data_IF_800667024226
#
_entry.id   IF_800667024226
#
_cell.length_a   1.000
_cell.length_b   1.000
_cell.length_c   1.000
_cell.angle_alpha   90.00
_cell.angle_beta   90.00
_cell.angle_gamma   90.00
#
_symmetry.space_group_name_H-M   'P 1'
#
loop_
_entity.id
_entity.type
_entity.pdbx_description
1 polymer ?
#
# COMPACT_ATOMS: atom_id res chain seq x y z
N UNK A 1 -0.64 -17.46 51.79
CA UNK A 1 -1.23 -18.56 52.21
C UNK A 1 -2.46 -18.48 51.09
N UNK A 2 -2.41 -19.16 50.06
CA UNK A 2 -2.83 -20.08 49.02
C UNK A 2 -2.64 -20.02 47.92
N UNK A 3 -2.64 -21.41 47.82
CA UNK A 3 -1.96 -21.83 46.02
C UNK A 3 -3.58 -22.38 45.66
N UNK A 4 -4.33 -22.13 44.59
CA UNK A 4 -4.66 -22.67 43.49
C UNK A 4 -4.23 -22.91 42.32
N UNK A 5 -3.84 -24.29 42.27
CA UNK A 5 -3.63 -25.05 40.89
C UNK A 5 -5.23 -25.46 39.99
N UNK A 6 -4.79 -25.02 39.30
CA UNK A 6 -5.60 -25.37 37.89
C UNK A 6 -5.24 -26.09 37.29
N UNK A 7 -5.74 -27.28 36.75
CA UNK A 7 -5.16 -28.74 36.28
C UNK A 7 -5.72 -28.74 34.52
N UNK A 8 -5.14 -28.24 33.71
CA UNK A 8 -5.05 -28.45 31.88
C UNK A 8 -6.09 -30.06 32.02
N UNK A 9 -7.21 -30.31 31.51
CA UNK A 9 -7.46 -31.75 31.36
C UNK A 9 -7.59 -31.67 29.71
N UNK A 10 -6.43 -32.29 29.46
CA UNK A 10 -6.53 -32.87 27.34
C UNK A 10 -7.18 -33.60 27.14
N UNK A 11 -8.23 -33.75 26.49
CA UNK A 11 -8.77 -34.74 25.70
C UNK A 11 -8.03 -35.32 24.63
N UNK A 12 -7.36 -36.25 24.51
CA UNK A 12 -7.05 -37.04 23.41
C UNK A 12 -8.26 -38.04 22.81
N UNK A 13 -8.51 -37.52 22.15
CA UNK A 13 -9.93 -38.64 20.71
C UNK A 13 -8.31 -40.04 20.29
N UNK A 14 -8.52 -41.02 20.38
CA UNK A 14 -7.91 -41.60 19.76
C UNK A 14 -8.64 -42.40 18.54
N UNK A 15 -8.53 -42.60 17.44
CA UNK A 15 -9.15 -43.35 16.81
C UNK A 15 -8.03 -43.93 16.15
N UNK A 16 -8.28 -45.48 16.33
CA UNK A 16 -7.77 -46.97 15.66
C UNK A 16 -9.03 -47.23 14.86
N UNK A 17 -8.70 -47.69 13.27
CA UNK A 17 -9.13 -48.16 12.43
C UNK A 17 -8.15 -48.31 10.70
N UNK A 18 -7.67 -49.84 11.25
CA UNK A 18 -7.16 -50.47 9.71
C UNK A 18 -7.83 -51.36 9.24
N UNK A 19 -8.30 -50.85 7.82
CA UNK A 19 -8.78 -51.73 7.18
C UNK A 19 -8.21 -51.55 5.51
N UNK A 20 -6.47 -52.36 4.81
CA UNK A 20 -6.33 -52.19 3.50
C UNK A 20 -7.91 -52.39 2.55
N UNK A 21 -7.56 -52.31 1.29
CA UNK A 21 -7.55 -52.74 -0.24
C UNK A 21 -7.82 -51.53 -0.79
N UNK A 22 -6.67 -51.55 -2.07
CA UNK A 22 -7.09 -51.18 -3.34
C UNK A 22 -7.25 -50.34 -4.47
N UNK A 23 -5.96 -49.74 -5.03
CA UNK A 23 -5.95 -48.60 -5.97
C UNK A 23 -7.14 -48.59 -7.00
N UNK A 24 -7.88 -47.48 -7.04
CA UNK A 24 -8.31 -47.06 -8.46
C UNK A 24 -8.08 -45.24 -8.28
N UNK A 25 -7.27 -44.91 -8.98
CA UNK A 25 -6.89 -43.58 -10.09
C UNK A 25 -8.12 -43.34 -9.88
N UNK A 26 -8.44 -41.72 -9.04
CA UNK A 26 -9.52 -41.09 -9.19
C UNK A 26 -8.96 -39.60 -8.97
N UNK A 27 -9.10 -39.19 -9.96
CA UNK A 27 -8.29 -37.42 -9.80
C UNK A 27 -9.50 -36.94 -8.57
N UNK A 28 -9.31 -36.36 -7.60
CA UNK A 28 -9.73 -35.85 -6.48
C UNK A 28 -9.68 -34.91 -6.83
N UNK A 29 -10.78 -33.71 -7.69
CA UNK A 29 -11.22 -32.14 -7.61
C UNK A 29 -10.68 -32.01 -6.06
N UNK A 30 -10.19 -31.44 -5.28
CA UNK A 30 -10.31 -30.91 -4.12
C UNK A 30 -11.39 -29.87 -3.80
N UNK A 31 -12.44 -30.27 -3.60
CA UNK A 31 -13.69 -28.99 -3.24
C UNK A 31 -12.99 -28.48 -2.12
N UNK A 32 -12.92 -27.20 -2.49
CA UNK A 32 -12.69 -26.42 -1.31
C UNK A 32 -13.37 -26.81 -0.08
N UNK A 33 -13.03 -26.55 0.90
CA UNK A 33 -13.85 -26.79 2.29
C UNK A 33 -14.29 -25.77 2.64
N UNK A 34 -16.03 -25.64 2.20
CA UNK A 34 -16.17 -24.31 2.88
C UNK A 34 -16.78 -23.75 4.36
N UNK A 35 -15.98 -22.81 4.24
CA UNK A 35 -16.40 -22.23 5.89
C UNK A 35 -17.58 -22.31 6.42
N UNK A 36 -17.98 -22.73 7.31
CA UNK A 36 -19.19 -22.83 7.78
C UNK A 36 -19.63 -20.91 8.76
N UNK A 37 -20.17 -20.88 7.85
CA UNK A 37 -20.21 -19.30 8.57
C UNK A 37 -21.58 -19.34 9.81
N UNK A 38 -21.09 -18.51 10.66
CA UNK A 38 -22.06 -18.35 11.95
C UNK A 38 -23.24 -17.57 11.79
N UNK A 39 -24.49 -18.19 12.43
CA UNK A 39 -25.82 -17.74 12.27
C UNK A 39 -25.76 -16.50 12.70
N UNK A 40 -26.88 -15.73 12.46
CA UNK A 40 -26.66 -14.72 12.76
C UNK A 40 -25.79 -13.26 13.40
N UNK A 41 -24.41 -13.62 12.32
CA UNK A 41 -23.45 -12.58 12.45
C UNK A 41 -23.83 -11.37 12.65
N UNK A 42 -23.34 -10.66 13.18
CA UNK A 42 -23.02 -8.84 13.31
C UNK A 42 -21.49 -8.64 13.11
N UNK A 43 -21.28 -8.25 11.97
CA UNK A 43 -20.14 -7.76 11.59
C UNK A 43 -19.80 -6.06 11.27
N UNK A 44 -18.83 -5.21 11.82
CA UNK A 44 -18.23 -4.14 11.71
C UNK A 44 -17.65 -4.40 10.22
N UNK A 45 -17.60 -3.35 9.34
CA UNK A 45 -16.27 -3.59 8.20
C UNK A 45 -16.21 -1.72 8.22
N UNK A 46 -14.45 -1.57 8.22
CA UNK A 46 -13.88 -0.13 7.90
C UNK A 46 -13.14 -0.23 6.65
N UNK A 47 -13.42 0.75 5.84
CA UNK A 47 -13.15 1.43 4.64
C UNK A 47 -13.17 2.85 4.82
N UNK A 48 -11.94 3.95 3.58
CA UNK A 48 -11.97 5.07 3.22
C UNK A 48 -13.13 5.54 2.94
N UNK A 49 -13.21 6.82 3.00
CA UNK A 49 -14.48 7.21 2.24
C UNK A 49 -14.96 7.06 0.78
N UNK A 50 -13.54 7.18 0.15
CA UNK A 50 -13.53 7.00 -1.37
C UNK A 50 -13.99 6.02 -1.35
N UNK A 51 -14.18 4.40 -0.58
CA UNK A 51 -14.58 3.57 -1.38
C UNK A 51 -15.62 2.95 -0.39
N UNK A 52 -16.69 3.88 0.26
CA UNK A 52 -17.47 3.53 1.31
C UNK A 52 -18.68 2.77 0.77
N UNK A 53 -19.40 3.77 -0.76
CA UNK A 53 -20.13 3.05 -1.44
C UNK A 53 -20.18 2.08 -2.00
N UNK A 54 -19.07 1.19 -2.88
CA UNK A 54 -18.84 0.08 -3.15
C UNK A 54 -18.88 -1.06 -2.26
N UNK A 55 -18.08 -0.31 -0.61
CA UNK A 55 -18.23 -1.33 -0.13
C UNK A 55 -19.54 -1.65 0.85
N UNK A 56 -20.71 -0.64 1.01
CA UNK A 56 -21.62 -0.93 1.11
C UNK A 56 -22.71 -1.93 -0.10
N UNK A 57 -22.52 -1.72 -1.15
CA UNK A 57 -23.20 -2.61 -2.07
C UNK A 57 -22.69 -4.11 -1.67
N UNK A 58 -21.41 -4.43 -1.73
CA UNK A 58 -20.54 -5.98 -1.34
C UNK A 58 -20.97 -6.15 -0.52
N UNK A 59 -20.76 -5.24 0.84
CA UNK A 59 -21.63 -5.91 2.41
C UNK A 59 -22.81 -6.54 1.62
N UNK A 60 -24.17 -5.75 1.18
CA UNK A 60 -25.39 -6.11 0.66
C UNK A 60 -25.45 -7.66 -0.43
N UNK A 61 -24.02 -7.49 -1.35
CA UNK A 61 -24.34 -9.08 -1.73
C UNK A 61 -23.88 -9.94 -1.05
N UNK A 62 -22.77 -9.28 -0.03
CA UNK A 62 -22.49 -10.71 0.80
C UNK A 62 -23.87 -11.41 2.00
N UNK A 63 -24.48 -10.19 2.51
CA UNK A 63 -25.68 -10.69 2.91
C UNK A 63 -26.49 -11.61 2.49
N UNK A 64 -26.69 -11.14 0.79
CA UNK A 64 -27.72 -11.80 0.05
C UNK A 64 -27.34 -13.21 -0.23
N UNK A 65 -25.52 -13.51 -0.33
CA UNK A 65 -25.51 -14.92 -0.40
C UNK A 65 -25.37 -15.57 0.71
N UNK A 66 -25.58 -15.32 2.34
CA UNK A 66 -25.67 -16.37 3.08
C UNK A 66 -26.61 -15.63 4.16
N UNK A 67 -28.01 -15.05 2.98
CA UNK A 67 -29.24 -14.64 3.73
C UNK A 67 -29.81 -16.01 4.80
N UNK A 68 -30.01 -17.67 4.40
CA UNK A 68 -30.04 -18.67 4.98
C UNK A 68 -29.08 -18.60 6.49
N UNK A 69 -28.00 -17.57 6.54
CA UNK A 69 -27.29 -17.49 8.05
C UNK A 69 -27.68 -16.26 8.52
N UNK A 70 -28.50 -15.04 7.98
CA UNK A 70 -29.28 -14.03 8.59
C UNK A 70 -27.63 -13.14 9.17
N UNK A 71 -26.94 -13.07 8.19
CA UNK A 71 -25.29 -12.30 8.41
C UNK A 71 -25.92 -11.01 8.55
N UNK A 72 -25.54 -9.75 9.28
CA UNK A 72 -25.49 -8.34 9.07
C UNK A 72 -23.70 -7.62 9.14
N UNK A 73 -24.05 -6.74 7.93
CA UNK A 73 -22.57 -5.95 8.05
C UNK A 73 -22.83 -4.87 8.40
N UNK A 74 -22.72 -3.74 9.45
CA UNK A 74 -22.28 -2.60 9.33
C UNK A 74 -21.02 -1.98 8.77
N UNK A 75 -21.04 -0.81 7.41
CA UNK A 75 -20.23 -0.79 7.08
C UNK A 75 -20.33 0.77 7.16
N UNK A 76 -18.93 1.12 8.07
CA UNK A 76 -18.15 2.33 8.47
C UNK A 76 -17.20 2.78 7.98
N UNK A 77 -17.23 4.41 7.39
CA UNK A 77 -15.78 4.74 7.12
C UNK A 77 -14.80 5.13 8.42
N UNK A 78 -13.95 4.81 7.85
CA UNK A 78 -12.52 4.58 8.63
C UNK A 78 -11.25 5.08 7.22
N UNK A 79 -10.30 5.92 7.57
CA UNK A 79 -9.17 5.87 6.80
C UNK A 79 -8.26 4.92 7.03
N UNK A 80 -7.64 4.90 6.29
CA UNK A 80 -7.18 2.91 6.09
C UNK A 80 -5.76 3.27 6.75
N UNK A 81 -4.96 4.72 6.62
CA UNK A 81 -3.94 4.49 7.29
C UNK A 81 -3.63 4.97 8.92
N UNK A 82 -5.43 5.24 9.29
CA UNK A 82 -5.63 5.18 10.76
C UNK A 82 -6.39 3.99 11.32
N UNK A 83 -6.45 2.92 10.71
CA UNK A 83 -7.02 1.70 11.19
C UNK A 83 -6.11 0.92 11.87
N UNK A 84 -5.16 0.75 11.90
CA UNK A 84 -4.33 -0.24 12.44
C UNK A 84 -3.92 0.40 13.66
N UNK A 85 -4.03 1.85 13.68
CA UNK A 85 -3.90 2.19 15.11
C UNK A 85 -5.10 2.78 16.32
N UNK A 86 -6.00 2.58 15.51
CA UNK A 86 -7.57 2.47 15.97
C UNK A 86 -7.44 0.84 16.39
N UNK A 87 -7.41 0.30 15.98
CA UNK A 87 -7.54 -1.24 15.96
C UNK A 87 -6.21 -1.64 17.54
N UNK A 88 -5.50 -1.16 17.54
CA UNK A 88 -4.86 -1.11 18.62
C UNK A 88 -4.81 -0.32 20.09
N UNK A 89 -5.31 0.86 20.00
CA UNK A 89 -6.11 1.64 21.02
C UNK A 89 -7.39 1.09 21.79
N UNK A 90 -8.22 0.59 20.64
CA UNK A 90 -9.74 -0.17 21.18
C UNK A 90 -9.90 -1.56 19.83
N UNK A 91 -9.46 -2.73 20.37
CA UNK A 91 -9.52 -3.55 19.91
C UNK A 91 -11.27 -4.21 19.71
N UNK A 92 -12.07 -3.77 21.34
CA UNK A 92 -13.39 -4.59 21.21
C UNK A 92 -14.29 -3.41 20.20
N UNK A 93 -14.08 -2.08 20.00
CA UNK A 93 -14.38 -1.04 19.52
C UNK A 93 -14.19 -1.52 17.55
N UNK A 94 -13.28 -1.53 17.62
CA UNK A 94 -12.82 -1.69 16.52
C UNK A 94 -13.86 -2.55 15.17
N UNK A 95 -13.52 -2.20 14.07
CA UNK A 95 -14.70 -3.41 13.49
C UNK A 95 -13.50 -4.61 13.23
N UNK A 96 -14.29 -5.63 12.70
CA UNK A 96 -14.51 -7.03 12.77
C UNK A 96 -13.59 -7.38 11.60
N UNK A 97 -13.63 -6.80 10.18
CA UNK A 97 -12.89 -6.46 9.08
C UNK A 97 -12.66 -4.78 8.57
N UNK A 98 -11.50 -4.64 8.32
CA UNK A 98 -11.11 -3.78 8.25
C UNK A 98 -9.63 -4.03 7.01
N UNK A 99 -9.26 -2.44 6.31
CA UNK A 99 -8.55 -2.52 5.04
C UNK A 99 -7.55 -0.95 5.86
N UNK A 100 -6.64 -1.73 5.59
CA UNK A 100 -4.41 -0.92 5.99
C UNK A 100 -3.95 -0.96 5.39
N UNK A 101 -2.81 -0.01 5.34
CA UNK A 101 -1.60 0.27 4.24
C UNK A 101 -0.46 -1.35 4.83
N UNK A 102 0.36 -1.84 4.15
CA UNK A 102 1.43 -2.81 4.65
C UNK A 102 2.68 -2.54 5.59
N UNK A 103 2.27 -0.96 5.28
CA UNK A 103 3.36 -0.64 6.92
C UNK A 103 2.60 -0.78 7.80
N UNK A 104 1.52 -1.12 8.22
CA UNK A 104 0.84 -1.43 9.47
C UNK A 104 1.12 -2.88 9.25
N UNK A 105 1.11 -3.71 8.83
CA UNK A 105 0.88 -5.22 9.07
C UNK A 105 2.18 -5.75 10.18
N UNK A 106 3.43 -5.34 10.38
CA UNK A 106 4.19 -5.70 11.33
C UNK A 106 3.92 -5.66 12.69
N UNK A 107 3.15 -4.29 13.26
CA UNK A 107 2.63 -3.49 14.39
C UNK A 107 1.45 -3.93 14.84
N UNK A 108 0.47 -5.01 14.11
CA UNK A 108 -0.78 -5.22 13.86
C UNK A 108 -0.25 -6.55 14.46
N UNK A 109 0.62 -7.43 13.32
CA UNK A 109 0.90 -9.03 13.83
C UNK A 109 1.87 -9.13 15.52
N UNK A 110 2.38 -8.05 15.47
CA UNK A 110 3.35 -8.12 16.72
C UNK A 110 2.44 -7.92 18.01
N UNK A 111 1.53 -7.32 17.69
CA UNK A 111 0.13 -7.02 18.86
C UNK A 111 -0.63 -7.71 19.12
N UNK A 112 -0.13 -8.94 17.81
CA UNK A 112 -1.11 -10.17 17.71
C UNK A 112 -2.90 -9.68 17.99
N UNK A 113 -3.02 -8.58 17.14
CA UNK A 113 -4.22 -7.58 16.67
C UNK A 113 -5.03 -8.09 15.42
N UNK A 114 -4.38 -9.43 14.85
CA UNK A 114 -4.49 -9.58 13.87
C UNK A 114 -5.27 -11.39 13.38
N UNK A 115 -6.09 -11.93 12.86
CA UNK A 115 -6.81 -13.40 13.31
C UNK A 115 -5.71 -14.01 11.65
N UNK A 116 -5.04 -14.85 11.80
CA UNK A 116 -3.98 -15.22 10.72
C UNK A 116 -5.33 -16.09 9.91
N UNK A 117 -5.28 -15.97 8.51
CA UNK A 117 -5.87 -16.42 7.73
C UNK A 117 -5.97 -17.78 7.77
N UNK A 118 -7.48 -18.41 7.59
CA UNK A 118 -7.59 -20.05 7.68
C UNK A 118 -6.36 -20.42 6.55
N UNK A 119 -6.18 -21.73 6.96
CA UNK A 119 -5.43 -22.40 6.09
C UNK A 119 -6.70 -22.92 4.55
N UNK A 120 -7.24 -23.33 4.65
CA UNK A 120 -8.43 -23.26 3.24
C UNK A 120 -8.64 -21.97 2.31
N UNK A 121 -8.28 -20.44 2.96
CA UNK A 121 -7.86 -19.60 1.72
C UNK A 121 -6.45 -19.78 1.33
N UNK A 122 -5.41 -19.93 1.98
CA UNK A 122 -4.47 -19.45 1.68
C UNK A 122 -3.99 -19.73 0.36
N UNK A 123 -4.18 -21.57 -0.29
CA UNK A 123 -3.86 -22.04 -1.55
C UNK A 123 -4.78 -20.81 -2.85
N UNK A 124 -5.66 -20.61 -2.17
CA UNK A 124 -6.92 -19.86 -3.14
C UNK A 124 -6.40 -18.24 -3.56
N UNK A 125 -5.33 -17.71 -2.07
CA UNK A 125 -5.10 -16.70 -2.34
C UNK A 125 -3.41 -16.48 -2.85
N UNK A 126 -3.04 -17.38 -2.81
CA UNK A 126 -1.36 -17.92 -3.43
C UNK A 126 -1.94 -18.18 -4.93
N UNK A 127 -2.55 -18.71 -5.46
CA UNK A 127 -3.29 -19.08 -6.83
C UNK A 127 -3.48 -17.84 -7.70
N UNK A 128 -4.32 -16.94 -6.77
CA UNK A 128 -5.36 -15.93 -7.07
C UNK A 128 -4.43 -14.59 -7.14
N UNK A 129 -3.86 -14.14 -6.82
CA UNK A 129 -3.16 -12.94 -6.44
C UNK A 129 -1.43 -12.71 -7.15
N UNK A 130 -1.48 -11.64 -7.17
CA UNK A 130 -0.21 -11.72 -7.76
C UNK A 130 1.12 -12.20 -6.55
N UNK A 131 2.00 -12.74 -6.83
CA UNK A 131 3.22 -13.25 -5.89
C UNK A 131 3.60 -12.10 -5.03
N UNK A 132 3.99 -11.10 -5.97
CA UNK A 132 4.65 -9.55 -4.73
C UNK A 132 3.44 -9.40 -3.87
N UNK A 133 2.73 -9.55 -3.67
CA UNK A 133 1.13 -8.99 -2.89
C UNK A 133 1.27 -10.34 -1.66
N UNK A 134 1.29 -11.50 -2.02
CA UNK A 134 0.96 -12.83 -1.38
C UNK A 134 2.38 -12.64 -0.36
N UNK A 135 3.33 -12.52 -1.21
CA UNK A 135 4.62 -12.04 -0.15
C UNK A 135 4.70 -11.33 1.08
N UNK A 136 4.21 -10.09 0.73
CA UNK A 136 4.15 -8.67 2.29
C UNK A 136 2.81 -9.37 2.83
N UNK A 137 2.10 -10.16 2.54
CA UNK A 137 1.23 -10.54 3.85
C UNK A 137 1.48 -11.80 4.61
N UNK A 138 2.72 -12.20 4.76
CA UNK A 138 3.54 -13.73 5.39
C UNK A 138 3.78 -12.96 6.74
N UNK A 139 3.78 -13.81 7.36
CA UNK A 139 4.33 -13.72 8.59
C UNK A 139 4.77 -14.93 9.91
N UNK A 140 5.09 -14.89 11.08
CA UNK A 140 5.66 -15.98 11.93
C UNK A 140 4.79 -16.33 12.65
N UNK A 141 4.03 -17.61 13.00
CA UNK A 141 3.17 -17.86 14.25
C UNK A 141 3.82 -18.97 14.49
N UNK A 142 4.39 -19.19 15.18
CA UNK A 142 5.06 -20.46 16.37
C UNK A 142 6.15 -20.82 15.61
N UNK A 143 7.20 -19.95 14.70
CA UNK A 143 7.83 -20.97 13.58
C UNK A 143 7.13 -21.34 12.59
N UNK A 144 5.78 -21.31 12.16
CA UNK A 144 5.20 -21.93 11.14
C UNK A 144 4.72 -20.40 9.86
N UNK A 145 4.98 -20.08 8.89
CA UNK A 145 4.76 -19.23 8.05
C UNK A 145 3.20 -19.20 7.87
N UNK A 146 2.60 -18.36 7.93
CA UNK A 146 1.13 -17.95 7.78
C UNK A 146 0.78 -16.79 6.95
N UNK A 147 -0.22 -17.10 6.39
CA UNK A 147 -0.93 -15.20 5.99
C UNK A 147 -1.67 -14.49 6.93
N UNK A 148 -1.52 -13.24 7.24
CA UNK A 148 -2.12 -12.42 8.28
C UNK A 148 -3.01 -11.47 7.82
N UNK A 149 -3.01 -11.20 6.09
CA UNK A 149 -4.40 -10.55 5.66
C UNK A 149 -4.61 -11.10 4.43
N UNK A 150 -5.68 -10.64 3.57
CA UNK A 150 -5.80 -10.82 2.46
C UNK A 150 -5.38 -9.66 1.46
N UNK A 151 -4.93 -9.63 0.30
CA UNK A 151 -4.87 -9.03 -0.17
C UNK A 151 -5.64 -8.07 -1.30
N UNK A 152 -5.73 -6.79 -0.84
CA UNK A 152 -6.83 -6.06 -1.89
C UNK A 152 -6.29 -5.10 -3.21
N UNK A 153 -5.30 -4.15 -2.83
CA UNK A 153 -4.55 -3.63 -4.00
C UNK A 153 -3.54 -2.92 -3.97
N UNK A 154 -3.32 -2.46 -5.01
CA UNK A 154 -1.24 -2.31 -5.15
C UNK A 154 -1.45 -0.31 -4.14
N UNK A 155 -0.67 -0.06 -3.93
CA UNK A 155 -0.60 1.55 -3.36
C UNK A 155 0.71 1.60 -3.67
N UNK A 156 0.55 2.64 -4.79
CA UNK A 156 2.27 3.09 -5.19
C UNK A 156 1.49 4.78 -5.93
N UNK A 157 2.48 5.68 -6.33
CA UNK A 157 2.62 6.88 -6.98
C UNK A 157 3.09 6.67 -8.24
N UNK A 158 2.98 7.72 -8.91
CA UNK A 158 3.42 7.79 -10.46
C UNK A 158 3.33 9.22 -10.90
N UNK A 159 4.23 9.92 -12.32
CA UNK A 159 3.30 11.03 -12.15
C UNK A 159 1.95 11.26 -13.64
N UNK A 160 1.50 12.19 -13.09
CA UNK A 160 0.24 12.48 -13.50
C UNK A 160 0.40 13.78 -14.20
N UNK A 161 -0.46 14.23 -15.21
CA UNK A 161 0.25 15.14 -16.52
C UNK A 161 -1.38 15.82 -17.09
N UNK A 162 -1.43 16.72 -17.68
CA UNK A 162 -2.10 17.65 -18.33
C UNK A 162 -1.43 17.78 -19.27
N UNK A 163 -2.01 16.95 -20.84
CA UNK A 163 -1.51 16.65 -22.28
C UNK A 163 -1.29 17.68 -22.60
N UNK A 164 -2.44 19.07 -22.23
CA UNK A 164 -1.94 20.28 -23.33
C UNK A 164 -0.98 20.83 -22.04
N UNK A 165 -0.60 20.97 -21.79
CA UNK A 165 0.31 21.61 -21.03
C UNK A 165 1.81 20.62 -21.04
N UNK A 166 1.94 19.23 -20.74
CA UNK A 166 3.16 18.38 -20.48
C UNK A 166 3.16 17.31 -21.75
N UNK A 167 3.80 17.80 -22.77
CA UNK A 167 4.42 16.28 -23.64
C UNK A 167 4.65 15.22 -23.24
N UNK A 168 4.24 14.08 -23.66
CA UNK A 168 4.91 12.59 -23.62
C UNK A 168 6.28 12.63 -24.13
N UNK A 169 6.85 13.21 -24.40
CA UNK A 169 8.03 13.75 -24.27
C UNK A 169 8.39 14.41 -23.12
N UNK A 170 8.23 15.17 -22.49
CA UNK A 170 8.57 16.04 -21.48
C UNK A 170 8.19 15.29 -19.98
N UNK A 171 7.13 14.56 -20.42
CA UNK A 171 6.99 14.06 -19.20
C UNK A 171 8.16 12.36 -18.67
N UNK A 172 9.28 12.36 -19.36
CA UNK A 172 10.08 11.04 -19.08
C UNK A 172 11.09 12.03 -18.15
N UNK A 173 11.06 13.24 -18.17
CA UNK A 173 12.32 14.01 -17.09
C UNK A 173 11.80 14.82 -16.63
N UNK A 174 11.98 15.07 -15.08
CA UNK A 174 11.69 16.04 -14.28
C UNK A 174 11.82 17.53 -14.58
N UNK A 175 13.12 17.36 -15.47
CA UNK A 175 13.59 18.69 -16.13
C UNK A 175 12.68 19.18 -17.29
N UNK A 176 12.49 17.92 -17.94
CA UNK A 176 11.25 18.05 -18.98
C UNK A 176 9.64 18.66 -18.42
N UNK A 177 9.27 18.09 -17.30
CA UNK A 177 8.00 18.28 -16.62
C UNK A 177 8.02 19.81 -16.25
N UNK A 178 8.76 20.25 -15.09
CA UNK A 178 9.43 21.34 -14.61
C UNK A 178 9.37 22.44 -15.43
N UNK A 179 9.98 22.51 -16.66
CA UNK A 179 10.14 23.24 -18.02
C UNK A 179 8.77 23.27 -18.27
N UNK A 180 8.30 22.31 -19.08
CA UNK A 180 6.83 22.32 -19.42
C UNK A 180 5.48 23.33 -18.50
N UNK A 181 5.27 22.76 -17.46
CA UNK A 181 4.68 23.41 -16.59
C UNK A 181 5.13 25.41 -16.34
N UNK A 182 6.43 25.27 -16.44
CA UNK A 182 7.06 26.69 -15.95
C UNK A 182 6.29 27.75 -17.66
N UNK A 183 6.39 27.19 -18.28
CA UNK A 183 6.32 27.43 -19.69
C UNK A 183 4.85 27.86 -19.59
N UNK A 184 3.58 27.41 -19.41
CA UNK A 184 2.08 27.28 -19.18
C UNK A 184 1.73 27.96 -17.77
N UNK A 185 2.85 28.39 -17.08
CA UNK A 185 2.56 29.22 -16.00
C UNK A 185 1.85 28.31 -15.08
N UNK A 186 1.89 27.25 -15.34
CA UNK A 186 1.27 26.22 -14.11
C UNK A 186 2.08 25.56 -12.91
N UNK A 187 1.58 24.82 -11.89
CA UNK A 187 2.04 24.56 -10.89
C UNK A 187 2.72 22.71 -11.40
N UNK A 188 3.94 22.34 -10.74
CA UNK A 188 3.98 21.18 -10.29
C UNK A 188 3.64 20.75 -9.11
N UNK A 189 3.04 19.60 -8.55
CA UNK A 189 2.79 19.73 -7.23
C UNK A 189 2.80 18.30 -6.87
N UNK A 190 3.67 18.05 -5.82
CA UNK A 190 4.01 16.75 -5.14
C UNK A 190 4.02 16.82 -3.59
N UNK A 191 3.50 16.32 -2.68
CA UNK A 191 3.82 16.40 -1.21
C UNK A 191 5.38 16.02 -0.68
N UNK A 192 5.95 16.79 -1.32
CA UNK A 192 7.12 16.47 -0.61
C UNK A 192 7.98 16.31 0.25
N UNK A 193 7.17 17.02 1.18
CA UNK A 193 7.14 16.78 2.36
C UNK A 193 6.28 15.43 3.87
N UNK A 194 6.25 14.94 3.12
CA UNK A 194 6.14 13.29 3.50
C UNK A 194 6.60 12.63 3.19
N UNK A 195 7.03 11.97 4.11
CA UNK A 195 8.31 10.67 4.01
C UNK A 195 7.92 9.98 3.11
N UNK A 196 6.22 9.19 2.87
CA UNK A 196 5.99 7.85 1.65
C UNK A 196 6.48 8.57 0.25
N UNK A 197 6.55 10.03 0.12
CA UNK A 197 7.02 10.65 -1.02
C UNK A 197 8.65 10.89 -1.22
N UNK A 198 9.16 11.35 -0.19
CA UNK A 198 10.53 11.94 0.17
C UNK A 198 11.91 10.91 0.07
N UNK A 199 10.95 9.75 0.40
CA UNK A 199 11.95 8.59 0.42
C UNK A 199 12.29 8.29 -0.53
N UNK A 200 11.86 8.58 -2.30
CA UNK A 200 12.28 8.63 -3.75
C UNK A 200 13.17 9.09 -4.00
N UNK A 201 13.84 10.32 -3.22
CA UNK A 201 15.18 11.16 -3.51
C UNK A 201 16.48 10.46 -2.62
N UNK A 202 16.59 10.11 -2.13
CA UNK A 202 17.49 8.97 -1.19
C UNK A 202 17.60 7.32 -2.26
N UNK A 203 16.24 6.47 -2.32
CA UNK A 203 15.84 5.78 -2.98
C UNK A 203 16.45 5.66 -4.94
N UNK A 204 16.57 6.57 -5.22
CA UNK A 204 17.27 6.86 -6.85
C UNK A 204 18.41 7.27 -6.91
N UNK A 205 19.16 7.02 -5.22
CA UNK A 205 20.71 7.06 -5.07
C UNK A 205 21.10 6.05 -5.17
N UNK A 206 20.06 4.64 -5.07
CA UNK A 206 20.84 3.94 -4.59
C UNK A 206 20.51 2.83 -2.76
N UNK A 207 20.59 3.48 -2.03
CA UNK A 207 19.57 3.33 -0.78
C UNK A 207 18.06 2.65 -0.97
N UNK A 208 18.08 1.95 0.02
CA UNK A 208 17.04 0.41 -0.03
C UNK A 208 16.94 0.44 1.45
N UNK A 209 15.05 -0.17 1.28
CA UNK A 209 15.59 -0.40 2.87
C UNK A 209 15.62 -2.72 2.94
N UNK A 210 15.83 -2.50 3.62
CA UNK A 210 16.40 -4.11 3.86
C UNK A 210 15.63 -5.04 5.00
N UNK A 211 14.93 -4.24 5.41
CA UNK A 211 14.05 -4.84 6.86
C UNK A 211 14.00 -3.84 7.96
N UNK A 212 13.73 -5.01 9.01
CA UNK A 212 13.74 -4.59 10.20
C UNK A 212 15.02 -5.18 11.42
N UNK A 213 15.62 -5.08 12.15
CA UNK A 213 17.11 -5.78 12.87
C UNK A 213 16.76 -6.12 14.29
N UNK A 214 17.06 -7.08 15.21
CA UNK A 214 17.43 -7.22 16.60
C UNK A 214 15.66 -8.26 16.53
N UNK A 215 15.73 -8.53 18.06
CA UNK A 215 14.96 -8.79 18.95
C UNK A 215 13.61 -8.42 18.48
N UNK A 216 13.57 -7.11 19.26
CA UNK A 216 12.22 -6.44 19.27
C UNK A 216 11.87 -5.93 17.84
N UNK A 217 12.67 -6.41 16.93
CA UNK A 217 12.54 -5.92 15.26
C UNK A 217 12.56 -3.79 15.46
N UNK A 218 13.42 -2.86 16.30
CA UNK A 218 13.13 -2.00 16.51
C UNK A 218 13.97 -1.12 15.57
N UNK A 219 15.26 -1.63 14.71
CA UNK A 219 16.00 -0.76 14.20
C UNK A 219 15.98 -1.73 12.71
N UNK A 220 15.85 0.10 11.99
CA UNK A 220 15.46 0.05 10.27
C UNK A 220 16.41 -0.53 9.77
N UNK A 221 16.90 -1.71 9.05
CA UNK A 221 17.88 -2.14 8.26
C UNK A 221 18.06 -1.38 6.96
N UNK A 222 19.01 -0.85 6.32
CA UNK A 222 19.41 -0.24 4.94
C UNK A 222 20.26 -1.57 4.58
N UNK A 223 20.09 -1.47 3.17
CA UNK A 223 21.39 -1.76 2.10
C UNK A 223 22.57 -1.43 2.61
N UNK A 224 23.74 -1.98 1.83
CA UNK A 224 24.88 -1.45 2.19
C UNK A 224 24.84 -0.78 0.36
N UNK A 225 25.15 0.54 0.44
CA UNK A 225 24.79 1.69 -0.55
C UNK A 225 26.21 3.14 -0.89
N UNK A 226 26.18 3.58 -1.83
CA UNK A 226 27.40 4.48 -2.18
C UNK A 226 26.80 5.96 -1.32
N UNK A 227 27.54 6.13 -0.34
CA UNK A 227 27.15 7.44 0.23
C UNK A 227 27.03 8.74 -0.80
N UNK A 228 27.89 8.60 -1.73
CA UNK A 228 28.50 9.90 -2.57
C UNK A 228 27.43 9.69 -3.28
N UNK A 229 26.74 8.56 -4.42
CA UNK A 229 25.96 8.60 -5.10
C UNK A 229 24.53 9.16 -5.04
N UNK A 230 24.09 8.59 -3.52
CA UNK A 230 23.17 8.68 -3.14
C UNK A 230 23.07 10.31 -2.96
N UNK A 231 23.99 11.28 -2.07
CA UNK A 231 24.24 12.60 -1.91
C UNK A 231 24.05 13.30 -3.14
N UNK A 232 24.85 13.11 -4.09
CA UNK A 232 24.59 13.57 -5.92
C UNK A 232 23.51 13.42 -6.38
N UNK A 233 22.63 12.43 -6.02
CA UNK A 233 21.45 12.52 -6.56
C UNK A 233 20.72 13.24 -5.92
N UNK A 234 20.35 13.54 -4.27
CA UNK A 234 19.84 14.28 -3.29
C UNK A 234 19.73 15.81 -3.92
N UNK A 235 21.19 16.27 -4.41
CA UNK A 235 22.06 17.20 -4.77
C UNK A 235 20.97 17.85 -6.04
N UNK A 236 21.02 16.74 -7.01
CA UNK A 236 20.44 17.22 -8.22
C UNK A 236 18.99 17.69 -7.79
N UNK A 237 18.25 16.78 -7.30
CA UNK A 237 16.97 17.00 -7.14
C UNK A 237 16.73 18.29 -6.53
N UNK A 238 17.51 18.43 -5.00
CA UNK A 238 17.50 20.53 -4.65
C UNK A 238 17.75 20.96 -5.39
N UNK A 239 18.85 20.95 -6.34
CA UNK A 239 19.33 22.17 -7.42
C UNK A 239 18.00 22.44 -8.00
N UNK A 240 17.05 21.72 -8.89
CA UNK A 240 16.20 21.43 -9.52
C UNK A 240 15.12 22.06 -9.43
N UNK A 241 14.43 21.88 -7.55
CA UNK A 241 13.60 22.20 -7.23
C UNK A 241 13.99 23.97 -6.86
N UNK A 242 14.98 24.03 -6.33
CA UNK A 242 15.14 25.41 -6.32
C UNK A 242 15.25 26.54 -7.44
N UNK A 243 15.69 25.95 -8.76
CA UNK A 243 15.79 26.32 -10.06
C UNK A 243 14.37 26.52 -10.59
N UNK A 244 13.30 25.85 -10.28
CA UNK A 244 11.81 25.79 -10.52
C UNK A 244 10.98 26.36 -9.18
N UNK A 245 11.42 27.02 -8.21
CA UNK A 245 10.81 27.65 -6.70
C UNK A 245 9.45 27.97 -7.09
N UNK A 246 8.96 28.71 -8.35
CA UNK A 246 8.17 29.03 -8.64
C UNK A 246 6.80 28.57 -8.78
N UNK A 247 7.24 27.37 -9.51
CA UNK A 247 6.34 26.28 -10.89
C UNK A 247 6.27 25.16 -9.34
N UNK A 248 7.51 24.52 -8.90
CA UNK A 248 7.44 23.02 -7.64
C UNK A 248 7.11 23.57 -6.48
N UNK A 249 5.61 22.82 -6.31
CA UNK A 249 5.09 23.43 -4.85
C UNK A 249 4.86 22.06 -4.35
N UNK A 250 5.23 21.99 -2.70
CA UNK A 250 4.68 20.74 -2.11
C UNK A 250 3.99 20.97 -1.58
N UNK A 251 2.57 20.07 -1.37
CA UNK A 251 1.47 20.19 -1.14
C UNK A 251 0.82 19.36 -0.73
N UNK A 252 -0.12 19.03 -0.34
CA UNK A 252 -0.92 17.80 0.08
C UNK A 252 -1.79 17.12 -1.63
N UNK A 253 -1.94 16.00 -1.77
CA UNK A 253 -2.15 15.66 -3.20
C UNK A 253 -3.62 16.01 -3.84
N UNK A 254 -4.36 16.12 -2.87
CA UNK A 254 -5.27 16.82 -3.33
C UNK A 254 -5.72 18.05 -4.09
N UNK A 255 -4.92 18.61 -3.89
CA UNK A 255 -4.18 20.12 -4.56
C UNK A 255 -4.16 19.74 -5.84
N UNK A 256 -3.47 18.80 -6.75
CA UNK A 256 -3.16 17.97 -8.00
C UNK A 256 -4.47 17.84 -8.60
N UNK A 257 -5.75 17.25 -8.24
CA UNK A 257 -6.66 17.23 -8.65
C UNK A 257 -7.77 18.29 -8.96
N UNK A 258 -7.58 19.13 -7.80
CA UNK A 258 -8.23 20.08 -7.30
C UNK A 258 -7.82 21.37 -8.58
N UNK A 259 -6.15 21.59 -8.55
CA UNK A 259 -5.93 22.09 -9.86
C UNK A 259 -5.99 22.00 -11.05
N UNK A 260 -6.41 20.68 -11.52
CA UNK A 260 -6.63 20.28 -12.53
C UNK A 260 -8.48 20.57 -12.99
N UNK A 261 -8.91 20.29 -12.30
CA UNK A 261 -10.82 20.97 -12.24
C UNK A 261 -10.88 22.26 -12.26
N UNK A 262 -10.04 23.37 -12.18
CA UNK A 262 -10.43 24.26 -12.03
C UNK A 262 -9.99 25.07 -13.37
N UNK A 263 -11.29 26.17 -14.32
CA UNK A 263 -11.82 26.53 -14.97
C UNK A 263 -10.13 27.50 -16.10
N UNK A 264 -8.89 27.81 -15.37
CA UNK A 264 -7.62 27.68 -15.43
C UNK A 264 -6.86 26.72 -15.68
N UNK A 265 -7.12 25.43 -14.53
CA UNK A 265 -5.87 24.52 -14.78
C UNK A 265 -4.64 25.23 -13.89
N UNK A 266 -4.88 25.24 -12.78
CA UNK A 266 -3.19 26.00 -11.98
C UNK A 266 -2.37 24.88 -11.71
N UNK A 267 -2.56 23.73 -11.82
CA UNK A 267 -1.69 22.73 -12.14
C UNK A 267 -1.47 21.82 -13.61
N UNK A 268 -0.32 21.77 -13.91
CA UNK A 268 0.30 20.90 -15.22
C UNK A 268 0.53 19.75 -14.88
N UNK A 269 1.09 19.35 -13.80
CA UNK A 269 1.65 17.87 -13.35
C UNK A 269 1.93 17.83 -11.55
N UNK A 270 1.87 16.80 -11.70
CA UNK A 270 1.91 16.35 -9.93
C UNK A 270 2.21 14.61 -9.82
N UNK A 271 2.57 14.49 -8.79
CA UNK A 271 2.88 12.96 -8.42
C UNK A 271 1.92 12.59 -7.89
N UNK A 272 0.81 11.89 -8.00
CA UNK A 272 0.15 11.34 -7.17
C UNK A 272 -0.42 9.91 -6.94
N UNK A 273 -1.30 9.71 -6.33
CA UNK A 273 -1.18 7.53 -6.34
C UNK A 273 -2.27 7.41 -7.28
N UNK A 274 -2.16 5.86 -7.11
CA UNK A 274 -3.41 4.52 -7.49
C UNK A 274 -4.94 5.42 -6.88
N UNK A 275 -4.63 5.85 -5.29
CA UNK A 275 -5.88 6.02 -4.78
C UNK A 275 -6.66 7.52 -5.34
N UNK A 276 -5.82 8.48 -5.69
CA UNK A 276 -6.72 9.13 -6.95
C UNK A 276 -6.63 9.15 -8.22
N UNK A 277 -6.71 8.04 -8.81
CA UNK A 277 -6.46 7.97 -10.53
C UNK A 277 -8.08 8.00 -10.93
N UNK A 278 -9.60 7.72 -10.52
CA UNK A 278 -11.07 7.78 -11.18
C UNK A 278 -10.48 9.69 -10.73
N UNK A 279 -10.92 10.33 -9.45
CA UNK A 279 -10.45 11.95 -9.60
C UNK A 279 -9.72 12.76 -10.56
N UNK A 280 -8.48 12.34 -10.85
CA UNK A 280 -7.59 12.93 -11.61
C UNK A 280 -8.51 12.61 -13.22
N UNK A 281 -9.03 11.48 -13.75
CA UNK A 281 -9.37 11.25 -14.42
C UNK A 281 -10.91 12.13 -15.12
N UNK A 282 -11.71 12.20 -14.02
CA UNK A 282 -12.83 12.84 -14.00
C UNK A 282 -12.78 14.35 -14.57
N UNK A 283 -11.30 15.09 -13.84
CA UNK A 283 -10.60 16.13 -13.83
C UNK A 283 -10.00 16.12 -15.36
N UNK A 284 -9.79 15.60 -16.24
CA UNK A 284 -8.36 15.85 -16.79
C UNK A 284 -8.99 15.26 -18.52
N UNK A 285 -9.97 14.11 -17.98
CA UNK A 285 -10.65 13.18 -19.03
C UNK A 285 -9.68 12.80 -20.08
N UNK A 286 -9.98 13.44 -21.55
CA UNK A 286 -8.95 12.83 -22.69
C UNK A 286 -7.67 13.34 -22.29
N UNK A 287 -7.44 14.69 -21.34
CA UNK A 287 -6.61 15.35 -21.26
C UNK A 287 -5.36 14.84 -20.43
N UNK A 288 -6.02 13.98 -19.95
CA UNK A 288 -4.98 12.76 -18.52
C UNK A 288 -3.83 12.44 -19.41
N UNK A 289 -3.17 12.30 -18.78
CA UNK A 289 -1.47 12.00 -18.70
C UNK A 289 -0.97 10.90 -17.62
N UNK A 290 -0.88 9.65 -18.02
CA UNK A 290 -0.12 9.18 -16.93
C UNK A 290 1.71 8.13 -17.35
N UNK A 291 2.11 8.60 -16.23
CA UNK A 291 3.40 7.89 -16.60
C UNK A 291 4.05 7.26 -15.61
N UNK A 292 5.26 6.63 -16.25
CA UNK A 292 6.65 5.71 -14.95
C UNK A 292 6.71 7.29 -14.27
N UNK A 293 7.62 7.55 -12.87
CA UNK A 293 8.27 8.67 -12.43
C UNK A 293 9.38 9.03 -13.30
N UNK A 294 9.69 10.27 -13.48
CA UNK A 294 10.62 10.93 -14.37
C UNK A 294 12.01 10.65 -14.22
N UNK A 295 12.95 10.54 -15.49
CA UNK A 295 14.55 10.37 -14.66
C UNK A 295 14.82 11.78 -14.18
N UNK A 296 15.92 11.50 -13.81
CA UNK A 296 16.69 12.85 -12.55
C UNK A 296 17.84 13.01 -13.64
N UNK A 297 18.59 13.94 -13.83
CA UNK A 297 19.65 14.05 -14.76
C UNK A 297 20.96 14.01 -13.41
N UNK A 298 21.84 13.49 -13.30
CA UNK A 298 22.77 13.47 -12.21
C UNK A 298 23.86 13.48 -12.65
N UNK A 299 25.06 14.78 -12.80
CA UNK A 299 25.89 14.27 -13.34
C UNK A 299 26.08 13.87 -14.66
N UNK A 300 25.04 14.48 -15.59
CA UNK A 300 25.14 13.92 -17.01
C UNK A 300 24.40 12.23 -17.60
N UNK A 301 24.03 11.73 -16.30
CA UNK A 301 23.77 11.11 -16.40
C UNK A 301 22.53 10.74 -16.18
N UNK A 302 21.09 10.38 -16.89
CA UNK A 302 19.73 9.91 -16.88
C UNK A 302 19.37 8.80 -16.00
N UNK A 303 19.16 9.11 -14.67
CA UNK A 303 18.74 7.95 -13.24
C UNK A 303 17.31 8.24 -13.22
N UNK A 304 16.60 6.73 -13.57
CA UNK A 304 15.11 6.06 -13.45
C UNK A 304 14.83 6.74 -11.94
N UNK A 305 13.52 7.72 -11.51
CA UNK A 305 13.16 7.80 -10.20
C UNK A 305 12.49 6.81 -9.17
N UNK A 306 12.96 6.13 -8.41
CA UNK A 306 12.44 5.24 -7.67
C UNK A 306 11.58 5.41 -6.72
N UNK A 307 10.02 4.53 -7.18
CA UNK A 307 8.66 4.95 -6.10
C UNK A 307 9.14 4.08 -4.72
N UNK A 308 8.42 4.03 -3.67
CA UNK A 308 8.27 3.34 -2.43
C UNK A 308 6.67 2.86 -3.22
N UNK A 309 6.14 1.60 -3.25
CA UNK A 309 5.24 0.73 -3.26
C UNK A 309 4.78 -0.15 -2.52
N UNK A 310 3.55 0.34 -2.11
CA UNK A 310 3.09 -0.47 -1.09
C UNK A 310 1.70 -1.76 -1.19
N UNK A 311 0.54 -2.38 -0.17
CA UNK A 311 -0.45 -2.82 -0.64
C UNK A 311 -1.16 -2.63 0.31
N UNK A 312 -2.44 -2.28 0.09
CA UNK A 312 -3.23 -2.47 1.07
C UNK A 312 -4.03 -4.01 0.96
N UNK A 313 -4.29 -4.16 2.65
CA UNK A 313 -4.92 -4.98 2.84
C UNK A 313 -6.32 -5.07 3.52
N UNK A 314 -6.85 -6.55 3.27
CA UNK A 314 -8.02 -6.45 4.29
C UNK A 314 -7.85 -7.41 5.23
N UNK A 315 -7.78 -7.33 6.37
CA UNK A 315 -7.96 -8.01 8.04
C UNK A 315 -8.76 -8.11 8.40
N UNK A 316 -8.94 -9.43 9.50
CA UNK A 316 -9.48 -9.71 10.43
C UNK A 316 -9.24 -9.45 11.60
N UNK A 317 -10.03 -8.86 12.47
CA UNK A 317 -9.56 -8.80 14.08
C UNK A 317 -9.49 -10.05 14.96
N UNK A 318 -8.08 -10.11 15.91
CA UNK A 318 -8.07 -11.25 16.24
C UNK A 318 -9.74 -11.80 17.69
N UNK A 319 -9.86 -10.70 18.02
CA UNK A 319 -11.15 -11.07 18.82
C UNK A 319 -12.42 -10.86 18.25
N UNK A 320 -12.35 -10.86 17.09
CA UNK A 320 -13.80 -11.10 16.78
C UNK A 320 -14.60 -11.96 17.31
N UNK A 321 -16.05 -11.90 17.37
CA UNK A 321 -17.10 -13.00 17.76
C UNK A 321 -17.70 -13.88 16.52
N UNK A 322 -17.27 -13.41 15.44
CA UNK A 322 -17.95 -14.28 13.94
C UNK A 322 -16.62 -14.54 13.47
N UNK A 323 -15.57 -15.43 13.67
CA UNK A 323 -14.39 -15.39 13.28
C UNK A 323 -14.46 -16.21 11.61
N UNK A 324 -15.21 -16.98 11.47
CA UNK A 324 -15.68 -17.29 9.69
C UNK A 324 -16.47 -16.66 8.93
N UNK A 325 -17.64 -16.10 9.54
CA UNK A 325 -18.09 -14.67 8.85
C UNK A 325 -17.11 -13.91 8.90
N UNK A 326 -16.07 -13.35 9.56
CA UNK A 326 -14.95 -12.26 9.46
C UNK A 326 -14.22 -13.02 8.01
N UNK A 327 -13.83 -14.27 8.35
CA UNK A 327 -13.01 -14.36 7.45
C UNK A 327 -13.40 -15.02 5.86
N UNK A 328 -14.42 -15.57 5.90
CA UNK A 328 -15.37 -15.27 4.61
C UNK A 328 -15.62 -14.01 4.12
N UNK A 329 -16.32 -12.90 4.48
CA UNK A 329 -15.80 -11.79 4.18
C UNK A 329 -14.99 -11.01 3.63
N UNK A 330 -13.88 -11.34 4.39
CA UNK A 330 -12.61 -10.36 4.19
C UNK A 330 -12.26 -11.59 2.93
N UNK A 331 -12.08 -12.41 2.48
CA UNK A 331 -12.37 -13.57 1.23
C UNK A 331 -12.78 -12.72 0.34
N UNK A 332 -13.87 -12.72 0.65
CA UNK A 332 -15.00 -12.53 -0.68
C UNK A 332 -14.89 -11.20 -1.00
N UNK A 333 -14.21 -9.91 -0.20
CA UNK A 333 -13.81 -8.27 -0.42
C UNK A 333 -12.71 -8.29 -1.14
N UNK A 334 -11.74 -9.75 -1.71
CA UNK A 334 -10.53 -9.75 -2.00
C UNK A 334 -10.81 -10.71 -3.61
N UNK A 335 -12.24 -10.83 -4.22
CA UNK A 335 -12.61 -11.85 -5.10
C UNK A 335 -12.21 -10.84 -6.47
N UNK A 336 -12.09 -11.32 -7.42
CA UNK A 336 -11.70 -11.04 -8.97
C UNK A 336 -13.18 -9.79 -9.18
N UNK A 337 -14.61 -10.17 -8.60
CA UNK A 337 -15.75 -9.37 -9.02
C UNK A 337 -15.41 -8.26 -7.95
N UNK A 338 -14.95 -8.42 -7.04
CA UNK A 338 -14.58 -6.72 -6.23
C UNK A 338 -13.77 -6.74 -6.04
N UNK A 339 -12.86 -7.07 -6.89
CA UNK A 339 -11.79 -5.76 -6.88
C UNK A 339 -11.92 -5.49 -8.48
N UNK A 340 -12.63 -6.38 -9.41
CA UNK A 340 -12.94 -5.51 -10.64
C UNK A 340 -13.88 -4.50 -10.61
N UNK A 341 -14.56 -4.35 -9.76
CA UNK A 341 -15.74 -3.04 -9.13
C UNK A 341 -14.78 -2.17 -8.70
N UNK A 342 -13.64 -1.83 -7.92
CA UNK A 342 -13.28 -1.05 -7.29
C UNK A 342 -11.99 -0.71 -8.70
N UNK A 343 -11.22 -1.65 -9.48
CA UNK A 343 -10.74 -0.88 -10.82
C UNK A 343 -11.65 0.09 -11.87
N UNK A 344 -12.68 -0.46 -11.74
CA UNK A 344 -13.68 0.31 -12.67
C UNK A 344 -14.15 1.46 -12.24
N UNK A 345 -14.13 1.68 -10.69
CA UNK A 345 -14.93 3.09 -10.09
C UNK A 345 -14.22 3.82 -9.38
N UNK A 346 -12.72 2.96 -8.73
CA UNK A 346 -11.92 3.78 -8.49
C UNK A 346 -10.44 4.05 -9.34
N UNK A 347 -9.96 3.13 -9.99
CA UNK A 347 -8.79 2.97 -10.73
C UNK A 347 -7.74 2.13 -9.89
N UNK A 348 -8.81 1.04 -8.71
CA UNK A 348 -7.33 0.52 -8.01
C UNK A 348 -6.86 -0.48 -8.89
N UNK A 349 -5.56 -0.21 -8.71
CA UNK A 349 -4.51 -1.91 -9.29
C UNK A 349 -5.14 -2.99 -8.47
N UNK A 350 -5.61 -4.15 -9.26
CA UNK A 350 -6.02 -5.28 -8.76
C UNK A 350 -4.97 -6.00 -8.52
N UNK A 351 -4.73 -6.85 -6.98
CA UNK A 351 -3.53 -7.81 -6.43
C UNK A 351 -4.34 -9.05 -7.24
N UNK A 352 -5.56 -9.29 -7.62
CA UNK A 352 -6.28 -10.78 -7.78
C UNK A 352 -5.66 -10.39 -9.89
N UNK A 353 -5.30 -11.85 -10.15
CA UNK A 353 -4.94 -12.05 -11.46
C UNK A 353 -6.07 -12.66 -12.49
N UNK A 354 -7.01 -12.63 -12.11
CA UNK A 354 -8.29 -12.90 -12.62
C UNK A 354 -9.59 -11.45 -13.26
N UNK A 355 -8.59 -10.41 -12.62
CA UNK A 355 -9.54 -9.25 -13.23
C UNK A 355 -8.40 -8.49 -14.55
N UNK A 356 -9.21 -8.28 -15.48
CA UNK A 356 -8.20 -7.76 -16.50
C UNK A 356 -8.39 -6.42 -16.66
N UNK A 357 -7.00 -6.01 -16.66
CA UNK A 357 -6.38 -4.48 -16.55
C UNK A 357 -6.13 -3.66 -18.04
N UNK A 358 -6.53 -4.39 -19.33
CA UNK A 358 -6.14 -3.87 -20.45
C UNK A 358 -7.22 -2.60 -20.76
N UNK A 359 -6.35 -1.67 -21.19
CA UNK A 359 -7.07 -0.54 -21.74
C UNK A 359 -6.29 0.62 -20.56
N UNK A 360 -6.25 0.15 -18.88
CA UNK A 360 -6.13 0.73 -18.20
C UNK A 360 -4.85 1.52 -17.86
N UNK A 361 -4.19 2.78 -18.59
CA UNK A 361 -3.51 3.64 -18.19
C UNK A 361 -2.33 3.59 -16.95
N UNK A 362 -3.21 3.91 -15.98
CA UNK A 362 -2.85 3.88 -14.49
C UNK A 362 -2.14 2.59 -13.99
N UNK A 363 -2.92 1.49 -14.24
CA UNK A 363 -2.41 0.22 -13.92
C UNK A 363 -1.31 -0.07 -14.82
N UNK A 364 -0.97 -0.44 -16.11
CA UNK A 364 -0.14 0.17 -16.83
C UNK A 364 0.79 0.22 -16.27
N UNK A 365 0.87 2.12 -16.03
CA UNK A 365 2.22 2.53 -15.22
C UNK A 365 2.79 2.08 -14.09
N UNK A 366 1.74 1.23 -13.03
CA UNK A 366 2.12 0.60 -12.10
C UNK A 366 2.43 -0.55 -12.01
N UNK A 367 2.12 -1.41 -13.08
CA UNK A 367 3.13 -2.77 -13.57
C UNK A 367 4.82 -2.36 -14.22
N UNK A 368 4.94 -1.07 -14.88
CA UNK A 368 5.73 -0.57 -15.21
C UNK A 368 6.79 -0.19 -14.25
N UNK A 369 6.19 0.68 -13.22
CA UNK A 369 6.53 1.07 -11.66
C UNK A 369 7.41 0.11 -10.98
N UNK A 370 6.27 -0.61 -10.79
CA UNK A 370 6.61 -2.41 -10.20
C UNK A 370 7.98 -3.51 -10.49
N UNK A 371 8.85 -2.58 -11.99
CA UNK A 371 10.01 -3.32 -12.01
C UNK A 371 10.89 -2.82 -11.21
N UNK A 372 11.17 -1.52 -10.70
CA UNK A 372 12.20 -0.87 -9.92
C UNK A 372 12.29 0.22 -8.70
N UNK A 373 11.24 -0.32 -7.79
CA UNK A 373 10.25 0.09 -6.76
C UNK A 373 11.34 -0.47 -5.57
N UNK A 374 10.97 0.42 -4.15
CA UNK A 374 11.13 -0.21 -2.83
C UNK A 374 9.69 -0.47 -2.64
N UNK A 375 9.63 -1.80 -1.87
CA UNK A 375 8.55 -2.25 -1.33
C UNK A 375 8.14 -1.89 -0.11
N UNK A 376 6.99 -1.37 0.64
CA UNK A 376 6.62 -0.58 1.64
C UNK A 376 6.29 -1.68 3.00
N UNK A 377 7.51 -2.44 3.10
CA UNK A 377 7.20 -3.70 3.74
C UNK A 377 8.58 -3.36 5.11
N UNK A 378 8.04 -3.96 6.67
CA UNK A 378 9.12 -4.43 7.39
C UNK A 378 9.55 -2.58 7.53
N UNK A 379 8.88 -1.64 7.79
CA UNK A 379 9.09 -0.35 7.85
C UNK A 379 9.33 0.56 9.33
N UNK A 380 10.02 1.03 10.27
CA UNK A 380 9.53 1.46 11.53
C UNK A 380 8.79 2.33 11.53
N UNK A 381 7.88 3.25 12.13
CA UNK A 381 7.25 4.20 11.96
C UNK A 381 7.91 5.08 12.60
N UNK A 382 9.10 5.37 13.34
CA UNK A 382 10.21 6.30 13.07
C UNK A 382 11.09 6.79 11.90
N UNK A 383 10.49 6.20 10.73
CA UNK A 383 10.97 5.99 9.08
C UNK A 383 10.54 7.68 8.68
N UNK A 384 9.08 7.99 9.10
CA UNK A 384 8.37 8.50 8.31
C UNK A 384 8.75 9.98 8.62
N UNK A 385 8.96 10.52 10.15
CA UNK A 385 9.00 12.31 10.31
C UNK A 385 10.35 12.41 9.60
N UNK A 386 11.47 11.70 9.92
CA UNK A 386 12.58 11.83 9.37
C UNK A 386 12.95 12.02 7.91
N UNK A 387 12.36 11.20 6.96
CA UNK A 387 12.16 11.47 5.79
C UNK A 387 11.41 12.50 5.25
N UNK A 388 10.16 12.79 5.89
CA UNK A 388 9.54 14.62 5.56
C UNK A 388 10.37 15.65 5.58
N UNK A 389 11.22 15.20 6.84
CA UNK A 389 12.17 16.41 7.14
C UNK A 389 13.13 16.53 6.01
N UNK A 390 14.31 15.18 5.59
CA UNK A 390 14.39 15.49 4.59
C UNK A 390 14.13 15.91 3.41
N UNK A 391 12.97 15.98 2.74
CA UNK A 391 12.25 15.91 1.62
C UNK A 391 11.90 17.66 1.59
N UNK A 392 11.60 18.21 3.29
CA UNK A 392 11.41 19.31 3.37
C UNK A 392 12.62 20.23 3.21
N UNK A 393 13.54 19.79 3.74
CA UNK A 393 15.01 20.48 3.46
C UNK A 393 15.26 20.19 1.98
N UNK A 394 15.07 19.51 0.91
CA UNK A 394 15.41 19.53 -0.12
C UNK A 394 15.17 20.19 -1.19
N UNK A 395 13.45 20.70 -0.58
CA UNK A 395 13.00 21.89 -1.93
C UNK A 395 12.97 22.88 -1.06
N UNK A 396 13.36 23.55 0.33
CA UNK A 396 13.35 24.76 0.51
C UNK A 396 14.75 25.65 -0.10
N UNK A 397 14.33 26.78 -1.01
CA UNK A 397 15.47 27.47 -1.33
C UNK A 397 16.43 27.92 -0.07
N UNK A 398 15.89 27.84 0.51
CA UNK A 398 17.55 28.89 1.79
C UNK A 398 18.47 27.82 2.45
N UNK A 399 17.88 26.51 1.97
CA UNK A 399 19.14 25.24 2.40
C UNK A 399 20.34 25.34 1.08
N UNK A 400 21.14 24.65 1.32
CA UNK A 400 22.43 24.30 0.33
C UNK A 400 21.83 23.31 -0.31
N UNK A 401 22.25 23.58 -1.73
CA UNK A 401 22.12 22.11 -2.43
C UNK A 401 23.12 21.28 -2.59
N UNK A 402 24.39 21.57 -2.19
CA UNK A 402 25.92 20.70 -2.31
C UNK A 402 25.71 19.41 -1.58
N UNK A 403 26.99 18.92 -1.99
CA UNK A 403 26.43 17.30 -1.80
C UNK A 403 27.44 17.09 -0.27
N UNK A 404 27.68 17.83 -0.13
CA UNK A 404 28.52 18.12 1.36
C UNK A 404 27.34 18.34 2.24
N UNK A 405 26.62 19.30 2.00
CA UNK A 405 25.33 19.41 2.63
C UNK A 405 24.49 18.32 2.81
N UNK A 406 24.03 17.35 1.69
CA UNK A 406 23.77 16.36 1.18
C UNK A 406 23.77 15.00 2.23
N UNK A 407 25.12 14.97 2.23
CA UNK A 407 25.82 13.74 3.36
C UNK A 407 25.26 13.84 4.59
N UNK A 408 25.25 14.87 4.90
CA UNK A 408 24.61 15.51 6.61
C UNK A 408 23.41 15.25 7.07
N UNK A 409 22.82 15.55 5.65
CA UNK A 409 21.18 15.24 5.37
C UNK A 409 21.02 14.04 5.63
N UNK A 410 21.59 13.13 4.76
CA UNK A 410 21.44 11.76 4.81
C UNK A 410 21.43 11.13 5.90
N UNK A 411 22.56 11.06 6.35
CA UNK A 411 23.65 10.54 7.68
C UNK A 411 22.08 10.77 9.23
N UNK A 412 22.14 12.14 9.11
CA UNK A 412 21.29 12.69 10.04
C UNK A 412 20.00 12.31 10.32
N UNK A 413 19.24 11.93 8.71
CA UNK A 413 18.47 11.06 8.60
C UNK A 413 18.48 9.70 9.16
N UNK A 414 19.21 9.08 8.66
CA UNK A 414 19.19 7.36 8.96
C UNK A 414 19.93 7.43 10.40
N UNK A 415 20.13 8.22 11.05
CA UNK A 415 20.17 8.22 12.40
C UNK A 415 18.89 8.11 13.45
N UNK A 416 18.60 9.17 13.03
CA UNK A 416 17.31 9.80 13.47
C UNK A 416 15.73 8.39 12.80
N UNK A 417 15.97 7.86 12.44
CA UNK A 417 15.24 6.93 12.21
C UNK A 417 15.03 5.57 12.95
N UNK A 418 16.43 5.54 13.08
CA UNK A 418 17.10 4.40 14.54
C UNK A 418 16.96 4.83 16.01
N UNK A 419 17.01 6.04 16.09
CA UNK A 419 16.66 6.66 17.80
C UNK A 419 18.64 7.17 17.81
#
# INVERSE_FOLDING_TARGET
ILSLVLAAAMMAVVFVGCTKSEDKSSKTSSAAKTVDVEKNAKLKLWGSAASLSILKEQAKAFEKKYADKNVKIEVVAQEENDAGTQVLSDSEAAADVFSFPSDQLSKLTQAKALLPVYDNYVDDIKKNHTKAAVETVKGDLNGKEVLYAFPQTDNGYYLVYDKSVVSDEDAKSWEGVLAACKKAGRQFIMNAGDGYYACMFPFTGGLKIDGLKGDAQDTQKFNKYDENEVAQTMSAFSELFHKYKNTFVSASVDKISAGFSTAKRTCGAGIDGTWNAAVNQDALGKDLGVTVLPTINVNGTDKQTIAMIGYKYIGVKSVTKFPNAAEELANYLVSAECQKTRLEKLGWTPTNKGVEVEGNDGVRTMLEEAKTYVVQANILQAFWDPMANLGNKLYKPTEKSDVATMKTLLKDTLTNING
#
